data_IF_374855720795
#
_entry.id   IF_374855720795
#
_cell.length_a   1.000
_cell.length_b   1.000
_cell.length_c   1.000
_cell.angle_alpha   90.00
_cell.angle_beta   90.00
_cell.angle_gamma   90.00
#
_symmetry.space_group_name_H-M   'P 1'
#
loop_
_entity.id
_entity.type
_entity.pdbx_description
1 polymer ?
#
# COMPACT_ATOMS: atom_id res chain seq x y z
N UNK A 1 4.14 -18.04 26.07
CA UNK A 1 4.73 -16.94 24.26
C UNK A 1 3.63 -17.88 23.40
N UNK A 2 2.95 -17.18 22.71
CA UNK A 2 2.82 -17.88 21.18
C UNK A 2 3.66 -17.44 20.16
N UNK A 3 4.58 -18.95 19.42
CA UNK A 3 5.10 -19.01 18.53
C UNK A 3 4.52 -18.39 17.31
N UNK A 4 5.14 -17.52 16.36
CA UNK A 4 4.74 -17.02 15.37
C UNK A 4 4.93 -17.68 14.52
N UNK A 5 3.78 -18.12 13.37
CA UNK A 5 4.00 -19.05 12.34
C UNK A 5 4.63 -18.16 10.83
N UNK A 6 4.98 -19.10 10.29
CA UNK A 6 5.92 -18.44 8.84
C UNK A 6 4.40 -17.42 8.33
N UNK A 7 3.67 -18.39 8.70
CA UNK A 7 1.95 -17.67 7.99
C UNK A 7 1.62 -16.17 8.37
N UNK A 8 1.93 -16.11 9.73
CA UNK A 8 1.54 -14.63 10.43
C UNK A 8 2.49 -14.05 10.14
N UNK A 9 3.75 -14.15 10.12
CA UNK A 9 5.18 -13.14 9.52
C UNK A 9 4.56 -12.42 8.17
N UNK A 10 4.04 -13.70 6.91
CA UNK A 10 3.86 -13.35 5.47
C UNK A 10 2.43 -12.52 5.52
N UNK A 11 1.40 -12.65 6.57
CA UNK A 11 0.25 -12.05 6.52
C UNK A 11 0.47 -10.57 6.98
N UNK A 12 1.40 -10.23 8.32
CA UNK A 12 1.92 -8.98 8.67
C UNK A 12 2.36 -7.97 7.49
N UNK A 13 3.57 -9.00 6.41
CA UNK A 13 4.51 -8.57 5.68
C UNK A 13 3.14 -7.95 4.63
N UNK A 14 2.17 -8.80 4.01
CA UNK A 14 1.49 -7.93 2.97
C UNK A 14 0.70 -7.15 3.42
N UNK A 15 -0.29 -6.74 4.91
CA UNK A 15 -0.28 -5.51 5.31
C UNK A 15 0.68 -4.32 5.63
N UNK A 16 2.05 -4.48 6.01
CA UNK A 16 2.77 -3.86 5.42
C UNK A 16 2.65 -3.31 4.75
N UNK A 17 3.16 -3.73 3.35
CA UNK A 17 3.63 -3.78 2.05
C UNK A 17 2.43 -2.74 1.60
N UNK A 18 0.84 -2.89 1.89
CA UNK A 18 0.03 -2.58 1.49
C UNK A 18 -0.27 -0.69 1.95
N UNK A 19 -0.16 -0.53 3.27
CA UNK A 19 0.31 0.22 4.26
C UNK A 19 1.07 1.19 3.59
N UNK A 20 2.09 0.65 3.41
CA UNK A 20 3.40 1.66 3.27
C UNK A 20 3.40 2.14 1.76
N UNK A 21 3.04 1.48 0.87
CA UNK A 21 2.37 1.84 -0.56
C UNK A 21 1.17 3.00 -0.44
N UNK A 22 0.50 2.60 0.62
CA UNK A 22 -0.43 4.06 0.83
C UNK A 22 0.43 5.33 1.52
N UNK A 23 1.61 4.87 2.36
CA UNK A 23 2.34 6.33 2.89
C UNK A 23 3.07 6.81 1.48
N UNK A 24 3.16 6.22 0.70
CA UNK A 24 4.58 6.49 -0.37
C UNK A 24 3.60 7.77 -0.82
N UNK A 25 2.45 7.57 -1.48
CA UNK A 25 1.79 7.97 -2.34
C UNK A 25 1.09 9.34 -1.52
N UNK A 26 0.99 9.13 0.53
CA UNK A 26 0.55 10.23 0.86
C UNK A 26 1.66 11.41 0.32
N UNK A 27 2.91 10.95 1.45
CA UNK A 27 4.46 11.60 0.78
C UNK A 27 4.15 12.20 -0.29
N UNK A 28 4.18 11.99 -1.19
CA UNK A 28 4.39 12.26 -2.74
C UNK A 28 3.24 13.18 -2.89
N UNK A 29 2.50 13.13 -2.44
CA UNK A 29 1.79 14.48 -2.69
C UNK A 29 1.80 15.87 -1.86
N UNK A 30 2.54 15.51 -0.79
CA UNK A 30 2.68 16.92 0.19
C UNK A 30 4.28 16.68 0.14
N UNK A 31 4.87 16.28 -0.79
CA UNK A 31 5.99 16.62 -0.84
C UNK A 31 6.72 17.96 -1.77
N UNK A 32 5.96 18.84 -2.13
CA UNK A 32 6.57 20.12 -2.77
C UNK A 32 6.11 21.03 -1.27
N UNK A 33 5.04 20.55 -0.32
CA UNK A 33 5.07 21.21 0.30
C UNK A 33 6.31 20.83 1.61
N UNK A 34 6.19 19.96 1.88
CA UNK A 34 7.55 19.53 3.05
C UNK A 34 8.92 19.45 2.54
N UNK A 35 9.44 20.05 0.70
CA UNK A 35 10.56 20.30 0.22
C UNK A 35 10.68 21.98 0.47
N UNK A 36 9.34 22.55 0.64
CA UNK A 36 9.84 23.83 1.13
C UNK A 36 10.40 24.11 2.97
N UNK A 37 9.23 23.37 3.73
CA UNK A 37 9.49 23.28 5.06
C UNK A 37 11.03 22.98 5.75
N UNK A 38 11.44 22.00 4.45
CA UNK A 38 12.72 21.44 4.99
C UNK A 38 12.83 19.83 5.22
N UNK A 39 11.61 19.38 5.09
CA UNK A 39 11.48 18.10 5.38
C UNK A 39 12.22 16.57 4.75
N UNK A 40 13.18 16.13 4.95
CA UNK A 40 14.03 15.25 4.41
C UNK A 40 13.31 13.90 4.13
N UNK A 41 12.34 13.39 3.66
CA UNK A 41 11.54 11.96 3.80
C UNK A 41 12.28 11.12 2.40
N UNK A 42 12.22 10.13 2.28
CA UNK A 42 12.83 9.19 1.12
C UNK A 42 11.99 9.87 -0.26
N UNK A 43 10.75 10.21 0.11
CA UNK A 43 9.87 10.66 -0.73
C UNK A 43 10.50 12.28 -1.79
N UNK A 44 10.87 13.09 -0.62
CA UNK A 44 11.51 14.52 -1.23
C UNK A 44 12.50 14.30 -0.92
N UNK A 45 13.52 13.02 -1.19
CA UNK A 45 14.75 13.15 -1.54
C UNK A 45 15.17 12.38 -2.98
N UNK A 46 14.10 11.46 -3.10
CA UNK A 46 14.33 10.47 -4.52
C UNK A 46 13.83 11.52 -5.61
N UNK A 47 14.00 11.20 -6.68
CA UNK A 47 13.70 11.60 -7.79
C UNK A 47 11.93 11.24 -8.54
N UNK A 48 11.19 11.60 -8.91
CA UNK A 48 9.99 11.60 -9.25
C UNK A 48 10.30 9.94 -10.13
N UNK A 49 11.09 9.21 -10.70
CA UNK A 49 11.33 8.23 -11.31
C UNK A 49 11.72 7.19 -10.07
N UNK A 50 12.53 8.03 -9.05
CA UNK A 50 12.63 7.07 -7.87
C UNK A 50 11.38 6.72 -7.13
N UNK A 51 10.21 7.51 -6.83
CA UNK A 51 9.24 7.39 -5.93
C UNK A 51 8.27 6.22 -6.96
N UNK A 52 8.39 6.73 -8.24
CA UNK A 52 7.32 5.92 -8.40
C UNK A 52 7.91 4.25 -8.86
N UNK A 53 9.17 4.05 -8.99
CA UNK A 53 9.96 2.38 -8.37
C UNK A 53 9.61 2.19 -7.28
N UNK A 54 10.04 2.98 -6.09
CA UNK A 54 9.55 2.52 -4.80
C UNK A 54 8.38 2.14 -4.45
N UNK A 55 6.82 3.01 -5.24
CA UNK A 55 5.75 2.65 -5.09
C UNK A 55 5.17 1.25 -5.59
N UNK A 56 5.76 0.66 -6.95
CA UNK A 56 5.80 -0.15 -7.73
C UNK A 56 6.23 -1.53 -7.19
N UNK A 57 7.73 -1.57 -6.24
CA UNK A 57 8.33 -2.35 -5.67
C UNK A 57 8.03 -2.49 -4.76
N UNK A 58 6.97 -1.54 -3.88
CA UNK A 58 5.98 -1.88 -2.59
C UNK A 58 4.81 -2.70 -3.37
N UNK A 59 4.01 -2.13 -3.99
CA UNK A 59 3.02 -3.10 -4.65
C UNK A 59 3.27 -4.37 -5.27
N UNK A 60 4.49 -4.71 -6.10
CA UNK A 60 4.63 -6.11 -6.27
C UNK A 60 5.55 -6.86 -4.32
N UNK A 61 6.01 -6.59 -4.08
CA UNK A 61 6.45 -7.28 -2.23
C UNK A 61 4.96 -7.40 -2.10
N UNK A 62 3.77 -6.35 -1.55
CA UNK A 62 2.56 -6.32 -1.01
C UNK A 62 1.86 -7.70 -2.38
N UNK A 63 2.01 -8.10 -3.92
CA UNK A 63 1.12 -9.05 -4.42
C UNK A 63 2.08 -10.05 -3.63
N UNK A 64 3.25 -10.27 -3.99
CA UNK A 64 3.78 -11.57 -3.69
C UNK A 64 3.65 -12.23 -2.33
N UNK A 65 3.83 -11.33 -1.05
CA UNK A 65 3.58 -11.74 -0.13
C UNK A 65 1.67 -12.33 0.22
N UNK A 66 0.83 -11.54 -0.49
CA UNK A 66 -0.60 -12.00 -0.60
C UNK A 66 -0.67 -13.19 -1.26
N UNK A 67 0.01 -13.88 -2.61
CA UNK A 67 -0.36 -14.68 -3.17
C UNK A 67 0.35 -16.01 -2.50
N UNK A 68 1.56 -15.40 -1.61
CA UNK A 68 2.13 -16.83 -1.33
C UNK A 68 1.12 -16.87 -0.03
N UNK A 69 0.27 -16.27 0.98
CA UNK A 69 -0.73 -17.13 1.56
C UNK A 69 -1.89 -17.67 0.90
N UNK A 70 -2.08 -18.40 0.13
CA UNK A 70 -2.69 -19.41 -0.56
C UNK A 70 -1.81 -20.41 -0.86
N UNK A 71 -0.65 -20.15 -0.84
CA UNK A 71 0.37 -21.38 -0.77
C UNK A 71 0.35 -21.55 1.05
N UNK A 72 0.20 -20.98 1.70
CA UNK A 72 0.11 -21.16 2.85
C UNK A 72 -1.21 -22.09 3.64
N UNK A 73 -1.60 -22.18 3.07
CA UNK A 73 -3.00 -22.83 3.44
C UNK A 73 -4.56 -21.65 3.94
N UNK A 74 -3.99 -20.34 3.41
CA UNK A 74 -5.44 -19.81 3.21
C UNK A 74 -6.40 -19.85 1.79
N UNK A 75 -7.57 -19.95 2.05
CA UNK A 75 -8.59 -19.89 0.98
C UNK A 75 -8.61 -18.89 0.04
N UNK A 76 -8.39 -19.48 -1.48
CA UNK A 76 -8.41 -18.57 -2.53
C UNK A 76 -9.34 -17.85 -3.01
N UNK A 77 -10.52 -17.47 -2.29
CA UNK A 77 -11.38 -16.25 -2.10
C UNK A 77 -10.74 -15.10 -1.34
N UNK A 78 -10.31 -15.90 -0.03
CA UNK A 78 -9.50 -14.52 0.89
C UNK A 78 -8.58 -14.05 -0.04
N UNK A 79 -7.73 -14.52 -0.70
CA UNK A 79 -6.17 -13.92 -1.08
C UNK A 79 -6.77 -13.08 -2.19
N UNK A 80 -7.80 -13.62 -2.39
CA UNK A 80 -8.43 -12.56 -3.88
C UNK A 80 -9.22 -11.49 -3.28
N UNK A 81 -9.80 -11.32 -2.24
CA UNK A 81 -10.11 -10.26 -1.73
C UNK A 81 -9.35 -9.60 -1.40
N UNK A 82 -8.30 -10.17 -0.49
CA UNK A 82 -6.92 -9.84 -0.07
C UNK A 82 -6.13 -8.70 -1.21
N UNK A 83 -6.06 -8.98 -2.52
CA UNK A 83 -5.56 -8.35 -3.76
C UNK A 83 -6.29 -7.24 -3.94
N UNK A 84 -7.69 -7.15 -3.95
CA UNK A 84 -8.30 -5.59 -4.21
C UNK A 84 -7.95 -4.62 -4.00
N UNK A 85 -7.57 -4.64 -2.81
CA UNK A 85 -7.02 -3.47 -1.79
C UNK A 85 -6.00 -2.95 -2.86
N UNK A 86 -4.86 -3.83 -3.50
CA UNK A 86 -3.34 -3.10 -4.09
C UNK A 86 -3.87 -2.94 -5.76
N UNK A 87 -4.82 -3.77 -6.34
CA UNK A 87 -4.74 -3.63 -7.45
C UNK A 87 -5.44 -1.83 -7.44
N UNK A 88 -6.75 -1.61 -6.82
CA UNK A 88 -7.11 -0.40 -6.92
C UNK A 88 -6.09 0.78 -6.47
N UNK A 89 -5.23 0.28 -6.08
CA UNK A 89 -3.74 1.15 -5.54
C UNK A 89 -2.96 1.41 -7.44
N UNK A 90 -2.71 -0.02 -7.87
CA UNK A 90 -2.12 0.20 -8.89
C UNK A 90 -2.52 2.12 -9.95
N UNK A 91 -3.71 2.19 -10.24
CA UNK A 91 -3.89 3.16 -11.04
C UNK A 91 -3.41 4.62 -10.33
N UNK A 92 -3.77 4.17 -9.03
CA UNK A 92 -3.53 5.54 -7.96
C UNK A 92 -2.19 6.69 -8.15
N UNK A 93 -1.20 6.14 -8.47
CA UNK A 93 -0.27 7.03 -8.49
C UNK A 93 -0.11 7.67 -10.02
N UNK A 94 -0.99 7.47 -11.20
CA UNK A 94 -1.13 7.68 -12.30
C UNK A 94 -1.99 9.25 -11.91
N UNK A 95 -2.82 8.82 -10.74
CA UNK A 95 -4.14 9.84 -10.41
C UNK A 95 -3.36 10.82 -9.85
N UNK A 96 -2.80 10.48 -9.14
CA UNK A 96 -1.91 11.15 -7.91
C UNK A 96 -0.81 12.62 -8.62
N UNK A 97 -0.36 11.66 -10.04
CA UNK A 97 0.05 12.70 -10.81
C UNK A 97 -0.45 13.91 -11.55
N UNK A 98 -2.02 13.24 -12.12
CA UNK A 98 -2.62 14.14 -12.84
C UNK A 98 -3.68 14.76 -12.42
N UNK A 99 -4.31 14.85 -11.33
CA UNK A 99 -5.43 15.58 -10.28
C UNK A 99 -5.27 15.82 -8.80
N UNK A 100 -5.65 16.77 -8.82
CA UNK A 100 -5.25 17.02 -7.50
C UNK A 100 -6.50 17.12 -6.38
N UNK A 101 -7.66 16.54 -6.70
CA UNK A 101 -8.94 16.16 -5.90
C UNK A 101 -8.84 16.03 -4.54
N UNK A 102 -8.76 17.00 -3.44
CA UNK A 102 -8.16 16.23 -1.96
C UNK A 102 -9.06 15.47 -1.54
N UNK A 103 -10.19 15.39 -1.83
CA UNK A 103 -11.49 14.63 -1.36
C UNK A 103 -11.37 13.34 -1.93
N UNK A 104 -11.21 13.07 -3.59
CA UNK A 104 -10.93 11.75 -3.53
C UNK A 104 -9.63 10.99 -3.17
N UNK A 105 -8.79 11.63 -2.83
CA UNK A 105 -7.77 11.20 -2.15
C UNK A 105 -7.50 10.42 -0.57
N UNK A 106 -8.06 12.05 0.20
CA UNK A 106 -8.65 10.72 1.44
C UNK A 106 -9.78 10.27 1.13
N UNK A 107 -10.95 10.23 0.67
CA UNK A 107 -11.78 9.36 0.76
C UNK A 107 -11.21 7.80 0.22
N UNK A 108 -10.38 8.32 -0.63
CA UNK A 108 -9.73 6.74 -1.14
C UNK A 108 -9.27 5.98 -0.67
N UNK A 109 -7.69 6.91 -0.60
CA UNK A 109 -6.54 6.65 0.69
C UNK A 109 -6.80 5.90 2.05
N UNK A 110 -7.45 6.52 2.94
CA UNK A 110 -7.95 6.21 4.36
C UNK A 110 -8.78 5.07 4.04
N UNK A 111 -9.93 5.17 3.25
CA UNK A 111 -11.12 4.20 2.74
C UNK A 111 -10.39 3.48 2.28
N UNK A 112 -9.11 2.95 1.58
CA UNK A 112 -8.85 1.95 1.22
C UNK A 112 -8.02 0.95 2.61
N UNK A 113 -7.21 1.85 3.59
CA UNK A 113 -7.05 1.29 4.85
C UNK A 113 -8.22 0.77 5.92
N UNK A 114 -9.29 1.59 5.76
CA UNK A 114 -10.14 1.32 6.62
C UNK A 114 -11.17 -0.02 5.64
N UNK A 115 -11.40 -0.23 4.50
CA UNK A 115 -11.65 -1.31 3.59
C UNK A 115 -10.61 -2.92 3.44
N UNK A 116 -9.58 -2.34 3.91
CA UNK A 116 -8.73 -3.57 3.77
C UNK A 116 -8.68 -4.39 5.35
N UNK A 117 -8.77 -3.38 6.43
CA UNK A 117 -9.23 -4.01 7.59
C UNK A 117 -10.56 -4.56 7.80
N UNK A 118 -12.20 -4.31 7.11
CA UNK A 118 -13.27 -4.27 6.98
C UNK A 118 -12.90 -6.00 6.15
N UNK A 119 -12.37 -5.96 5.10
CA UNK A 119 -12.08 -7.19 4.28
C UNK A 119 -11.54 -8.31 5.43
N UNK A 120 -10.61 -7.95 6.59
CA UNK A 120 -10.29 -8.91 7.27
C UNK A 120 -11.15 -9.32 7.86
N UNK A 121 -11.78 -8.67 8.32
CA UNK A 121 -12.83 -9.25 9.63
C UNK A 121 -13.68 -10.25 8.80
N UNK A 122 -14.50 -10.04 8.08
CA UNK A 122 -14.32 -11.38 6.59
C UNK A 122 -13.80 -12.98 6.51
N UNK A 123 -12.65 -12.62 6.56
CA UNK A 123 -11.72 -14.27 6.82
C UNK A 123 -11.33 -14.30 7.96
#
# INVERSE_FOLDING_TARGET
>A
HKSWSPTDYLFCASRFFLIYAICILFDYRDRDYDRNEGIKSMVTLLSEKGVTRLYFITLLLFAICTTALAFAGFGKVAVVLLLIPGIIMVPMYNIARKNFSDYLYYILLDGMMMFSSLLTFFI
#
